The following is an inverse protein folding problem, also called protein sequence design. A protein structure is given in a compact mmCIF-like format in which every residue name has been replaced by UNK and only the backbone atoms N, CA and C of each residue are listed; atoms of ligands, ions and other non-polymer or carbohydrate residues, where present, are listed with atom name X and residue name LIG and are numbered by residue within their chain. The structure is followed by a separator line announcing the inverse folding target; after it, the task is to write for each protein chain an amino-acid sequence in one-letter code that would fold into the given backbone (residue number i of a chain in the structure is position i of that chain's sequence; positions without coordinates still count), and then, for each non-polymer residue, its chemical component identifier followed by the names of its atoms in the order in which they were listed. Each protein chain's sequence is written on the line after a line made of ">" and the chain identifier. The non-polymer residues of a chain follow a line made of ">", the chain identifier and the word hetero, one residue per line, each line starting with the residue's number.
data_IF_263127869480
#
_entry.id   IF_263127869480
#
_cell.length_a   1.000
_cell.length_b   1.000
_cell.length_c   1.000
_cell.angle_alpha   90.00
_cell.angle_beta   90.00
_cell.angle_gamma   90.00
#
_symmetry.space_group_name_H-M   'P 1'
#
loop_
_entity.id
_entity.type
_entity.pdbx_description
1 polymer ?
#
# COMPACT_ATOMS: atom_id res chain seq x y z
N UNK A 1 -0.03 11.96 -19.11
CA UNK A 1 -0.35 11.46 -17.64
C UNK A 1 0.02 12.77 -16.84
N UNK A 2 -1.03 12.33 -15.82
CA UNK A 2 -0.66 13.02 -14.31
C UNK A 2 0.93 12.64 -13.70
N UNK A 3 1.65 13.86 -13.42
CA UNK A 3 3.13 13.83 -12.65
C UNK A 3 3.27 12.78 -11.62
N UNK A 4 1.86 12.60 -10.95
CA UNK A 4 1.25 11.66 -9.87
C UNK A 4 0.88 10.33 -10.00
N UNK A 5 1.18 9.97 -11.22
CA UNK A 5 0.97 8.68 -11.21
C UNK A 5 2.27 8.15 -11.79
N UNK A 6 3.24 8.71 -12.48
CA UNK A 6 4.22 8.51 -13.03
C UNK A 6 4.80 7.38 -12.32
N UNK A 7 5.31 7.61 -10.95
CA UNK A 7 6.13 6.97 -10.18
C UNK A 7 5.65 5.14 -10.02
N UNK A 8 4.16 5.20 -10.37
CA UNK A 8 3.24 4.12 -9.94
C UNK A 8 3.56 3.34 -11.67
N UNK A 9 3.22 3.85 -12.57
CA UNK A 9 3.89 3.41 -13.49
C UNK A 9 4.91 2.69 -14.23
N UNK A 10 6.07 3.24 -13.59
CA UNK A 10 7.35 2.96 -13.18
C UNK A 10 7.82 2.18 -12.48
N UNK A 11 7.26 2.05 -11.09
CA UNK A 11 7.13 1.04 -10.07
C UNK A 11 6.40 -0.09 -10.75
N UNK A 12 5.40 0.12 -11.96
CA UNK A 12 5.22 -0.69 -12.35
C UNK A 12 3.56 -1.31 -11.15
N UNK A 13 2.78 -0.64 -10.26
CA UNK A 13 2.02 -0.91 -9.34
C UNK A 13 0.88 -0.68 -10.18
N UNK A 14 0.38 0.45 -11.36
CA UNK A 14 -0.19 0.95 -11.92
C UNK A 14 0.08 -0.36 -12.71
N UNK A 15 -0.80 -0.99 -13.75
CA UNK A 15 -0.63 -2.46 -14.45
C UNK A 15 -0.52 -3.46 -13.66
N UNK A 16 0.33 -3.56 -12.44
CA UNK A 16 0.13 -4.92 -12.25
C UNK A 16 -0.68 -5.16 -10.60
N UNK A 17 -0.69 -3.79 -10.10
CA UNK A 17 -1.67 -4.02 -8.75
C UNK A 17 -2.93 -3.04 -8.92
N UNK A 18 -2.99 -2.47 -9.77
CA UNK A 18 -4.15 -1.53 -10.13
C UNK A 18 -4.52 -1.15 -11.65
N UNK A 19 -5.58 -0.42 -11.63
CA UNK A 19 -5.47 -0.16 -13.49
C UNK A 19 -5.23 1.37 -13.20
N UNK A 20 -5.52 2.06 -14.42
CA UNK A 20 -4.64 3.31 -14.03
C UNK A 20 -6.05 4.67 -14.17
N UNK A 21 -5.56 5.30 -13.11
CA UNK A 21 -6.75 5.89 -12.50
C UNK A 21 -6.28 7.73 -12.21
N UNK A 22 -7.06 8.55 -12.09
CA UNK A 22 -6.67 9.54 -11.64
C UNK A 22 -6.79 9.99 -9.92
N UNK A 23 -5.89 10.53 -9.51
CA UNK A 23 -5.49 10.88 -7.76
C UNK A 23 -6.42 12.09 -7.78
N UNK A 24 -7.46 11.68 -6.58
CA UNK A 24 -8.11 13.02 -6.10
C UNK A 24 -8.18 13.84 -4.87
N UNK A 25 -7.58 12.20 -3.92
CA UNK A 25 -6.96 12.19 -2.16
C UNK A 25 -5.32 12.29 -2.17
N UNK A 26 -5.25 13.08 -1.15
CA UNK A 26 -4.25 12.99 -0.79
C UNK A 26 -3.84 11.56 0.38
N UNK A 27 -3.00 10.60 0.22
CA UNK A 27 -2.48 10.13 1.21
C UNK A 27 -1.78 10.05 1.82
N UNK A 28 -1.58 10.32 3.27
CA UNK A 28 -0.14 10.90 3.99
C UNK A 28 0.27 9.34 4.72
N UNK A 29 1.24 8.33 5.03
CA UNK A 29 2.17 7.20 5.97
C UNK A 29 3.18 7.32 6.17
N UNK A 30 3.10 7.27 7.76
CA UNK A 30 4.32 7.88 8.68
C UNK A 30 4.48 6.41 9.02
N UNK A 31 5.72 5.97 8.97
CA UNK A 31 6.16 4.73 9.95
C UNK A 31 7.26 5.47 10.74
N UNK A 32 7.72 4.98 12.41
CA UNK A 32 8.04 5.50 13.64
C UNK A 32 8.08 7.35 14.03
N UNK A 33 6.98 7.48 13.40
CA UNK A 33 6.31 9.08 13.91
C UNK A 33 7.17 10.07 12.91
N UNK A 34 8.22 9.50 12.11
CA UNK A 34 9.20 10.53 11.09
C UNK A 34 9.30 10.11 9.71
N UNK A 35 9.25 8.73 9.22
CA UNK A 35 9.80 7.88 7.99
C UNK A 35 8.26 7.85 7.34
N UNK A 36 8.30 9.49 6.65
CA UNK A 36 7.04 9.06 5.34
C UNK A 36 7.18 8.56 4.23
N UNK A 37 6.45 7.57 4.39
CA UNK A 37 6.24 6.77 2.82
C UNK A 37 6.00 7.82 1.59
N UNK A 38 7.00 7.53 0.56
CA UNK A 38 7.03 7.65 -0.71
C UNK A 38 7.25 6.88 -1.64
N UNK A 39 6.58 7.26 -3.24
CA UNK A 39 7.01 6.11 -4.29
C UNK A 39 8.23 5.50 -4.38
N UNK A 40 8.69 4.01 -4.50
CA UNK A 40 9.57 3.57 -4.60
C UNK A 40 10.71 3.49 -3.73
N UNK A 41 10.57 4.85 -2.37
CA UNK A 41 11.77 4.46 -1.53
C UNK A 41 11.69 3.53 -0.53
N UNK A 42 12.93 2.47 -0.46
CA UNK A 42 13.30 2.16 0.33
C UNK A 42 13.23 1.57 2.00
N UNK A 43 12.84 1.25 2.33
CA UNK A 43 12.33 1.01 3.98
C UNK A 43 12.95 -0.50 4.16
N UNK A 44 13.93 -0.17 5.77
CA UNK A 44 14.42 -1.09 6.38
C UNK A 44 12.92 -1.55 6.94
N UNK A 45 13.41 -3.57 6.91
CA UNK A 45 12.51 -4.15 7.89
C UNK A 45 12.27 -3.11 9.07
N UNK A 46 13.35 -3.21 10.39
CA UNK A 46 12.87 -2.83 10.75
C UNK A 46 12.01 -1.89 11.43
N UNK A 47 12.49 -0.59 10.43
CA UNK A 47 11.28 0.84 9.89
C UNK A 47 10.22 0.42 10.01
N UNK A 48 9.43 -0.44 9.31
CA UNK A 48 7.76 -1.22 9.14
C UNK A 48 7.81 -2.26 9.71
N UNK A 49 8.45 -2.76 10.92
CA UNK A 49 7.70 -3.64 11.95
C UNK A 49 6.48 -3.26 12.60
N UNK A 50 6.57 -2.22 12.62
CA UNK A 50 5.26 -1.38 13.81
C UNK A 50 3.75 -1.16 12.60
N UNK A 51 2.81 -1.27 12.85
CA UNK A 51 1.47 -0.33 11.95
C UNK A 51 2.26 1.01 11.99
N UNK A 52 1.86 1.49 10.46
CA UNK A 52 2.21 2.93 10.16
C UNK A 52 1.12 3.86 10.98
N UNK A 53 1.14 5.41 11.15
CA UNK A 53 0.07 5.76 10.88
C UNK A 53 -0.12 6.51 9.55
N UNK A 54 -1.44 6.07 9.57
CA UNK A 54 -2.43 6.95 8.52
C UNK A 54 -3.19 8.20 9.00
N UNK A 55 -3.35 9.38 8.35
CA UNK A 55 -4.23 10.34 8.74
C UNK A 55 -5.25 10.01 8.49
N UNK A 56 -6.15 9.11 7.78
CA UNK A 56 -7.21 8.98 7.20
C UNK A 56 -8.01 7.19 8.81
N UNK A 57 -8.98 7.75 9.31
CA UNK A 57 -9.24 7.24 10.38
C UNK A 57 -10.33 6.16 9.82
N UNK A 58 -10.33 4.97 10.56
CA UNK A 58 -11.18 3.70 10.26
C UNK A 58 -11.50 2.49 10.93
N UNK A 59 -12.23 1.54 10.56
CA UNK A 59 -12.69 -0.24 10.99
C UNK A 59 -11.60 -0.82 10.34
N UNK A 60 -10.66 -1.66 11.78
CA UNK A 60 -9.92 -2.67 11.35
C UNK A 60 -10.57 -3.45 10.76
N UNK A 61 -10.15 -4.55 9.92
CA UNK A 61 -10.84 -5.42 9.42
C UNK A 61 -10.40 -7.04 9.24
N UNK A 62 -8.86 -6.19 9.20
CA UNK A 62 -7.63 -7.42 8.51
C UNK A 62 -6.53 -6.62 9.40
N UNK A 63 -5.85 -7.43 10.24
CA UNK A 63 -4.80 -7.10 11.24
C UNK A 63 -3.68 -6.45 10.27
N UNK A 64 -2.61 -5.44 10.73
CA UNK A 64 -1.67 -5.15 10.23
C UNK A 64 -0.32 -6.36 10.57
N UNK A 65 -0.13 -7.22 9.50
CA UNK A 65 1.02 -8.02 9.43
C UNK A 65 2.63 -6.89 9.34
N UNK A 66 3.49 -7.81 9.88
CA UNK A 66 4.92 -7.17 9.71
C UNK A 66 5.47 -7.86 8.34
N UNK A 67 5.85 -6.58 7.35
CA UNK A 67 6.31 -6.93 6.11
C UNK A 67 7.88 -8.03 6.51
N UNK A 68 7.94 -9.28 5.88
CA UNK A 68 9.04 -10.40 6.33
C UNK A 68 9.21 -10.44 4.77
N UNK A 69 10.08 -9.74 3.99
CA UNK A 69 10.26 -9.96 2.37
C UNK A 69 11.48 -11.06 2.66
N UNK A 70 11.58 -12.25 2.05
CA UNK A 70 12.73 -12.83 2.33
C UNK A 70 13.60 -13.33 1.19
N UNK A 71 13.22 -13.02 0.21
CA UNK A 71 14.06 -13.20 -1.53
C UNK A 71 13.61 -11.83 -2.41
N UNK A 72 15.00 -11.35 -2.76
CA UNK A 72 14.70 -10.13 -3.29
C UNK A 72 13.95 -8.55 -2.75
N UNK A 73 13.79 -7.67 -3.72
CA UNK A 73 13.05 -6.46 -3.63
C UNK A 73 11.82 -6.68 -3.73
N UNK A 74 10.68 -6.29 -2.14
CA UNK A 74 9.46 -6.56 -2.32
C UNK A 74 8.52 -5.15 -2.44
N UNK A 75 7.30 -4.84 -3.46
CA UNK A 75 6.93 -3.37 -3.18
C UNK A 75 5.18 -3.88 -2.01
N UNK A 76 5.70 -3.19 -1.42
CA UNK A 76 4.71 -2.75 -0.25
C UNK A 76 3.86 -1.61 -0.53
N UNK A 77 2.42 -1.58 -0.80
CA UNK A 77 1.51 -1.21 -1.65
C UNK A 77 0.39 -0.75 -0.43
N UNK A 78 0.27 0.66 -0.56
CA UNK A 78 -1.06 1.09 0.18
C UNK A 78 -2.02 1.93 -0.70
N UNK A 79 -3.27 1.31 -0.72
CA UNK A 79 -4.62 1.77 -1.56
C UNK A 79 -5.79 2.19 -1.22
N UNK A 80 -5.87 3.12 -0.93
CA UNK A 80 -7.02 4.23 -0.89
C UNK A 80 -8.52 3.89 -1.92
N UNK A 81 -9.25 3.66 -1.10
CA UNK A 81 -10.51 3.50 -2.05
C UNK A 81 -11.66 4.27 -1.75
N UNK A 82 -12.70 4.53 -2.37
CA UNK A 82 -13.81 5.56 -1.89
C UNK A 82 -15.05 4.70 -1.41
N UNK A 83 -15.36 3.71 -0.20
CA UNK A 83 -16.80 3.22 -0.46
C UNK A 83 -17.81 4.12 -0.86
N UNK A 84 -18.93 3.47 -1.31
CA UNK A 84 -20.23 3.97 -1.84
C UNK A 84 -21.38 4.44 -0.24
N UNK A 85 -21.04 3.69 0.71
CA UNK A 85 -21.99 3.71 1.89
C UNK A 85 -20.84 3.36 3.10
N UNK A 86 -21.04 3.69 4.48
CA UNK A 86 -20.55 2.93 5.67
C UNK A 86 -20.69 1.29 5.63
N UNK A 87 -19.14 0.39 6.54
CA UNK A 87 -19.72 -0.75 6.88
C UNK A 87 -19.84 -1.89 5.55
N UNK A 88 -19.74 -1.16 4.36
CA UNK A 88 -19.96 -1.87 2.71
C UNK A 88 -18.88 -3.13 2.65
N UNK A 89 -17.84 -3.06 3.68
CA UNK A 89 -16.98 -3.82 3.01
C UNK A 89 -16.22 -5.04 3.87
N UNK A 90 -16.16 -6.25 3.41
CA UNK A 90 -16.00 -7.41 4.62
C UNK A 90 -14.55 -7.46 4.55
N UNK A 91 -13.89 -8.22 5.55
CA UNK A 91 -12.59 -8.89 5.14
C UNK A 91 -12.12 -9.93 4.32
N UNK A 92 -11.65 -10.01 3.73
CA UNK A 92 -10.99 -10.73 2.41
C UNK A 92 -10.92 -12.56 3.04
N UNK A 93 -10.99 -13.51 2.37
CA UNK A 93 -11.24 -14.83 3.24
C UNK A 93 -9.50 -15.64 3.47
N UNK A 94 -8.45 -14.42 2.49
CA UNK A 94 -7.26 -15.11 3.23
C UNK A 94 -6.28 -14.12 2.26
N UNK A 95 -4.86 -13.91 3.11
CA UNK A 95 -4.07 -12.55 2.46
C UNK A 95 -3.11 -13.72 1.15
N UNK A 96 -2.89 -15.23 1.27
CA UNK A 96 -2.25 -15.06 0.00
C UNK A 96 -3.20 -15.43 -0.91
N UNK A 97 -2.90 -15.18 -2.12
CA UNK A 97 -3.61 -14.92 -3.59
C UNK A 97 -4.57 -13.67 -3.44
N UNK A 98 -4.34 -12.78 -2.79
CA UNK A 98 -5.32 -11.59 -2.63
C UNK A 98 -4.78 -10.78 -4.07
N UNK A 99 -6.09 -10.24 -4.74
CA UNK A 99 -6.02 -9.38 -5.56
C UNK A 99 -6.94 -8.05 -5.85
N UNK A 100 -6.38 -7.03 -5.58
CA UNK A 100 -6.63 -5.62 -5.39
C UNK A 100 -7.91 -5.37 -6.08
N UNK A 101 -7.85 -5.65 -7.05
CA UNK A 101 -9.06 -5.66 -8.54
C UNK A 101 -9.79 -6.45 -8.28
N UNK A 102 -10.38 -7.26 -7.89
CA UNK A 102 -11.44 -8.44 -8.06
C UNK A 102 -11.68 -7.71 -6.46
N UNK A 103 -11.34 -7.77 -5.47
CA UNK A 103 -11.56 -7.45 -4.33
C UNK A 103 -11.96 -5.96 -4.82
N UNK A 104 -12.21 -4.92 -5.40
CA UNK A 104 -12.61 -3.54 -5.39
C UNK A 104 -13.40 -3.73 -6.26
N UNK A 105 -13.60 -4.58 -7.09
CA UNK A 105 -14.97 -5.31 -7.96
C UNK A 105 -16.05 -5.58 -7.26
N UNK A 106 -15.84 -6.49 -6.47
CA UNK A 106 -16.72 -7.37 -5.29
C UNK A 106 -17.09 -6.36 -4.16
N UNK A 107 -16.93 -5.45 -4.02
CA UNK A 107 -17.11 -4.44 -2.85
C UNK A 107 -17.44 -3.73 -3.70
N UNK A 108 -17.60 -3.04 -4.94
CA UNK A 108 -18.14 -1.83 -5.94
C UNK A 108 -17.47 -0.59 -5.32
N UNK A 109 -15.81 -0.78 -5.07
CA UNK A 109 -15.24 0.46 -4.98
C UNK A 109 -15.32 0.96 -5.92
N UNK A 110 -14.73 0.78 -7.11
CA UNK A 110 -14.36 1.02 -8.23
C UNK A 110 -13.15 2.07 -8.34
N UNK A 111 -12.17 2.64 -9.18
CA UNK A 111 -10.54 2.88 -9.28
C UNK A 111 -10.45 3.62 -7.57
N UNK A 112 -9.17 3.51 -7.62
CA UNK A 112 -8.47 4.22 -5.88
C UNK A 112 -8.43 5.51 -6.73
N UNK A 113 -8.36 6.40 -5.10
CA UNK A 113 -8.34 7.97 -4.95
C UNK A 113 -7.22 8.09 -5.12
N UNK A 114 -6.40 7.08 -4.05
CA UNK A 114 -4.71 7.28 -4.12
C UNK A 114 -4.07 6.20 -3.71
N UNK A 115 -2.98 6.27 -4.01
CA UNK A 115 -1.99 4.80 -4.20
C UNK A 115 -0.55 5.47 -3.70
N UNK A 116 0.26 4.78 -2.96
CA UNK A 116 1.45 4.96 -2.57
C UNK A 116 2.24 3.40 -2.13
N UNK A 117 3.16 3.63 -2.48
CA UNK A 117 4.43 2.04 -1.87
C UNK A 117 5.38 1.97 -1.84
N UNK A 118 6.21 1.53 -0.87
CA UNK A 118 7.54 1.72 -0.51
C UNK A 118 8.14 -0.22 -0.95
N UNK A 119 9.47 -0.30 -1.38
CA UNK A 119 10.35 -0.85 -1.63
C UNK A 119 10.73 -1.71 -0.43
N UNK A 120 11.08 -2.62 0.07
CA UNK A 120 12.09 -3.45 1.41
C UNK A 120 12.41 -5.18 0.96
N UNK A 121 13.77 -5.28 1.42
CA UNK A 121 14.01 -6.49 0.82
C UNK A 121 14.61 -6.77 2.65
N UNK A 122 14.62 -8.43 2.58
CA UNK A 122 15.59 -8.84 3.81
C UNK A 122 16.88 -7.53 4.78
N UNK A 123 16.02 -7.65 5.78
CA UNK A 123 17.72 -6.98 6.77
C UNK A 123 18.78 -7.71 6.48
N UNK A 124 20.37 -7.33 5.63
CA UNK A 124 21.16 -7.93 5.70
C UNK A 124 22.37 -7.51 6.87
N UNK A 125 23.47 -8.14 7.62
CA UNK A 125 24.04 -7.78 8.43
C UNK A 125 25.51 -6.56 8.12
N UNK A 126 24.80 -5.98 6.44
CA UNK A 126 25.82 -4.93 6.38
C UNK A 126 25.03 -3.57 6.08
N UNK A 127 23.53 -3.50 6.51
CA UNK A 127 22.75 -2.52 6.18
C UNK A 127 22.42 -2.00 7.70
N UNK A 128 22.94 -2.50 8.36
CA UNK A 128 23.07 -2.42 10.26
C UNK A 128 23.72 -1.10 10.51
N UNK A 129 24.64 -0.43 9.54
CA UNK A 129 25.77 1.03 9.71
C UNK A 129 25.21 1.99 10.01
#
# INVERSE_FOLDING_TARGET
>A
MSRLIEPLTIGRVVGEVVDSFTPSVKISITYNSNMQVSNGRELMPSVIAARPRVEIGGREIVSYETPQPVIGIHRYVFILFKQRARQTVGSPASRDHFNTRDFAEENGLGLPVAVVYFNAQRETAARRR
#
